data_IF_692567160352
#
_entry.id   IF_692567160352
#
_cell.length_a   1.000
_cell.length_b   1.000
_cell.length_c   1.000
_cell.angle_alpha   90.00
_cell.angle_beta   90.00
_cell.angle_gamma   90.00
#
_symmetry.space_group_name_H-M   'P 1'
#
loop_
_entity.id
_entity.type
_entity.pdbx_description
1 polymer ?
#
# COMPACT_ATOMS: atom_id res chain seq x y z
N UNK A 1 -27.87 15.87 19.94
CA UNK A 1 -26.57 15.50 20.45
C UNK A 1 -26.03 15.97 19.24
N UNK A 2 -25.00 17.05 19.11
CA UNK A 2 -23.83 17.11 18.37
C UNK A 2 -22.77 15.44 18.27
N UNK A 3 -22.56 15.26 17.80
CA UNK A 3 -21.57 14.35 17.09
C UNK A 3 -19.86 14.58 16.82
N UNK A 4 -18.90 14.69 17.74
CA UNK A 4 -17.87 14.80 17.26
C UNK A 4 -17.08 13.15 17.13
N UNK A 5 -16.84 12.98 15.73
CA UNK A 5 -15.87 11.61 15.20
C UNK A 5 -14.31 11.85 14.98
N UNK A 6 -14.08 10.95 15.51
CA UNK A 6 -12.38 10.47 15.62
C UNK A 6 -12.18 9.12 15.22
N UNK A 7 -11.49 8.87 13.82
CA UNK A 7 -10.63 10.36 13.14
C UNK A 7 -11.87 11.16 11.96
N UNK A 8 -11.83 12.50 12.35
CA UNK A 8 -12.14 13.02 11.10
C UNK A 8 -12.31 12.68 9.88
N UNK A 9 -13.78 13.11 8.69
CA UNK A 9 -13.64 12.58 7.99
C UNK A 9 -13.12 12.91 6.32
N UNK A 10 -11.61 14.06 6.99
CA UNK A 10 -11.26 14.35 5.88
C UNK A 10 -9.85 13.35 5.59
N UNK A 11 -9.65 12.95 7.04
CA UNK A 11 -8.54 11.79 6.65
C UNK A 11 -8.84 10.14 5.88
N UNK A 12 -10.54 10.35 5.44
CA UNK A 12 -10.59 9.51 3.93
C UNK A 12 -9.65 9.50 2.95
N UNK A 13 -9.63 10.38 2.89
CA UNK A 13 -8.55 11.05 1.74
C UNK A 13 -7.58 10.30 1.30
N UNK A 14 -6.55 10.53 2.93
CA UNK A 14 -5.26 10.28 3.26
C UNK A 14 -5.44 8.64 2.93
N UNK A 15 -6.64 7.78 3.62
CA UNK A 15 -6.69 6.54 3.69
C UNK A 15 -7.10 5.60 2.14
N UNK A 16 -7.23 6.51 1.59
CA UNK A 16 -7.83 6.16 -0.05
C UNK A 16 -6.47 6.27 -0.84
N UNK A 17 -5.96 5.23 -1.98
CA UNK A 17 -5.19 4.80 -2.74
C UNK A 17 -4.96 5.76 -3.62
N UNK A 18 -5.86 6.57 -4.20
CA UNK A 18 -6.29 7.66 -5.26
C UNK A 18 -5.57 8.77 -4.89
N UNK A 19 -4.79 8.70 -3.59
CA UNK A 19 -3.77 9.92 -3.15
C UNK A 19 -2.62 9.37 -4.13
N UNK A 20 -2.12 8.36 -3.97
CA UNK A 20 -1.13 7.94 -4.39
C UNK A 20 -0.12 8.59 -5.91
N UNK A 21 -1.42 8.53 -6.87
CA UNK A 21 -1.29 8.90 -8.21
C UNK A 21 -1.08 10.68 -7.96
N UNK A 22 -1.81 11.20 -7.04
CA UNK A 22 -1.88 12.45 -7.03
C UNK A 22 -0.39 13.34 -6.46
N UNK A 23 -0.14 12.12 -5.57
CA UNK A 23 1.70 12.65 -4.76
C UNK A 23 2.42 12.12 -5.29
N UNK A 24 2.53 11.09 -6.54
CA UNK A 24 3.66 10.93 -7.25
C UNK A 24 3.65 12.13 -9.24
N UNK A 25 2.41 12.45 -9.35
CA UNK A 25 2.53 14.13 -10.01
C UNK A 25 3.05 14.75 -9.51
N UNK A 26 2.77 15.48 -8.25
CA UNK A 26 3.24 16.52 -7.70
C UNK A 26 4.52 16.29 -7.08
N UNK A 27 4.86 15.12 -6.62
CA UNK A 27 6.72 15.02 -6.50
C UNK A 27 7.29 13.77 -6.89
N UNK A 28 7.29 13.67 -7.98
CA UNK A 28 8.40 12.76 -8.86
C UNK A 28 9.77 12.31 -8.11
N UNK A 29 9.82 11.76 -8.15
CA UNK A 29 11.14 11.60 -7.80
C UNK A 29 11.49 11.57 -6.60
N UNK A 30 11.22 11.58 -5.56
CA UNK A 30 10.82 11.34 -3.97
C UNK A 30 10.88 10.47 -3.93
N UNK A 31 12.06 9.86 -3.00
CA UNK A 31 12.37 8.87 -2.34
C UNK A 31 11.61 8.03 -2.00
N UNK A 32 10.68 8.12 -1.34
CA UNK A 32 9.73 7.25 -0.27
C UNK A 32 8.34 7.23 -1.15
N UNK A 33 8.54 7.77 -2.28
CA UNK A 33 7.11 7.63 -3.36
C UNK A 33 7.71 6.78 -4.36
N UNK A 34 6.48 5.53 -4.81
CA UNK A 34 6.81 4.84 -5.89
C UNK A 34 5.75 5.67 -6.95
N UNK A 35 6.39 4.90 -7.82
CA UNK A 35 5.32 5.61 -9.30
C UNK A 35 4.32 5.01 -9.15
N UNK A 36 2.98 5.87 -9.62
CA UNK A 36 1.67 6.05 -9.04
C UNK A 36 0.51 6.38 -10.60
N UNK A 37 -0.41 5.68 -11.24
CA UNK A 37 -1.27 6.34 -12.23
C UNK A 37 -2.68 5.76 -11.65
N UNK A 38 -3.95 6.26 -11.89
CA UNK A 38 -4.90 5.80 -12.08
C UNK A 38 -4.82 5.02 -13.31
N UNK A 39 -5.71 3.85 -13.75
CA UNK A 39 -5.73 2.83 -14.41
C UNK A 39 -6.25 3.43 -15.91
N UNK A 40 -7.00 4.56 -16.12
CA UNK A 40 -7.43 4.85 -16.69
C UNK A 40 -6.37 6.35 -17.72
N UNK A 41 -5.66 6.33 -16.98
CA UNK A 41 -4.26 7.94 -17.26
C UNK A 41 -3.71 6.97 -18.33
N UNK A 42 -3.72 7.28 -19.76
CA UNK A 42 -2.14 6.63 -20.62
C UNK A 42 -0.84 6.16 -19.87
N UNK A 43 -0.50 7.09 -19.16
CA UNK A 43 0.73 7.31 -18.21
C UNK A 43 0.63 6.09 -17.77
N UNK A 44 0.43 5.54 -17.50
CA UNK A 44 -0.05 4.21 -16.81
C UNK A 44 1.20 3.09 -17.51
N UNK A 45 1.53 3.43 -18.71
CA UNK A 45 2.65 2.56 -19.83
C UNK A 45 4.04 2.40 -19.03
N UNK A 46 3.85 3.38 -18.53
CA UNK A 46 5.21 4.08 -17.97
C UNK A 46 6.05 3.03 -16.98
N UNK A 47 5.05 2.00 -16.39
CA UNK A 47 5.29 0.96 -15.34
C UNK A 47 5.95 0.04 -16.28
N UNK A 48 5.60 -0.20 -17.77
CA UNK A 48 5.99 -1.59 -18.31
C UNK A 48 5.39 -2.75 -18.09
N UNK A 49 5.67 -3.76 -17.94
CA UNK A 49 5.12 -5.24 -17.56
C UNK A 49 5.13 -5.48 -15.65
N UNK A 50 5.67 -4.86 -15.20
CA UNK A 50 5.60 -5.11 -13.67
C UNK A 50 5.32 -3.93 -12.94
N UNK A 51 3.92 -4.09 -12.16
CA UNK A 51 3.25 -3.05 -11.42
C UNK A 51 2.13 -3.96 -10.42
N UNK A 52 1.46 -2.99 -9.18
CA UNK A 52 0.80 -3.51 -8.62
C UNK A 52 -0.64 -3.01 -8.97
N UNK A 53 -1.90 -4.05 -9.01
CA UNK A 53 -3.25 -3.10 -8.82
C UNK A 53 -3.44 -2.84 -7.59
N UNK A 54 -4.33 -2.12 -7.42
CA UNK A 54 -4.95 -1.99 -6.01
C UNK A 54 -6.15 -1.09 -6.09
N UNK A 55 -7.41 -1.56 -5.67
CA UNK A 55 -8.69 -1.05 -5.45
C UNK A 55 -8.71 0.57 -4.47
N UNK A 56 -9.15 1.26 -4.68
CA UNK A 56 -9.02 2.81 -4.23
C UNK A 56 -9.43 2.24 -2.80
N UNK A 57 -10.33 2.05 -2.20
CA UNK A 57 -10.94 1.56 -0.71
C UNK A 57 -10.38 0.08 -0.51
N UNK A 58 -9.84 -0.59 -0.98
CA UNK A 58 -9.41 -2.09 -0.13
C UNK A 58 -8.75 -2.13 0.78
N UNK A 59 -8.75 -2.74 1.50
CA UNK A 59 -7.63 -3.08 2.81
C UNK A 59 -7.03 -4.45 3.03
N UNK A 60 -5.99 -4.46 3.62
CA UNK A 60 -5.67 -5.74 4.35
C UNK A 60 -5.40 -7.05 2.99
N UNK A 61 -4.59 -6.26 2.05
CA UNK A 61 -4.20 -6.96 1.24
C UNK A 61 -5.18 -7.44 0.10
N UNK A 62 -6.76 -7.01 0.49
CA UNK A 62 -7.81 -7.62 -0.50
C UNK A 62 -7.16 -7.10 -1.86
N UNK A 63 -7.59 -7.94 -2.46
CA UNK A 63 -7.96 -7.41 -4.20
C UNK A 63 -6.64 -6.73 -4.96
N UNK A 64 -5.52 -6.92 -4.10
CA UNK A 64 -4.27 -6.39 -4.93
C UNK A 64 -3.99 -7.60 -5.53
N UNK A 65 -3.15 -7.19 -6.66
CA UNK A 65 -2.69 -8.03 -8.25
C UNK A 65 -1.47 -7.33 -8.23
N UNK A 66 -0.34 -8.02 -7.99
CA UNK A 66 1.17 -7.88 -8.43
C UNK A 66 1.01 -8.97 -9.95
N UNK A 67 1.36 -7.91 -10.84
CA UNK A 67 2.06 -8.57 -12.11
C UNK A 67 3.22 -8.57 -12.44
N UNK A 68 4.10 -9.34 -13.00
CA UNK A 68 5.29 -9.21 -12.60
C UNK A 68 5.31 -9.87 -14.52
N UNK A 69 6.69 -9.38 -15.05
CA UNK A 69 7.05 -9.78 -16.48
C UNK A 69 5.21 -9.82 -17.23
N UNK A 70 4.83 -9.16 -16.95
CA UNK A 70 2.81 -9.80 -17.46
C UNK A 70 2.20 -10.46 -17.30
N UNK A 71 2.90 -11.32 -16.27
CA UNK A 71 1.96 -12.45 -15.47
C UNK A 71 1.39 -11.63 -14.50
N UNK A 72 0.21 -12.11 -13.75
CA UNK A 72 -0.62 -11.73 -12.80
C UNK A 72 -0.71 -13.06 -11.51
N UNK A 73 -0.01 -12.81 -10.44
CA UNK A 73 -0.74 -13.72 -9.30
C UNK A 73 -1.91 -13.74 -8.85
N UNK A 74 -2.09 -14.93 -8.78
CA UNK A 74 -3.32 -15.06 -8.13
C UNK A 74 -4.02 -13.95 -6.50
N UNK A 75 -5.14 -13.24 -7.16
CA UNK A 75 -5.48 -12.29 -6.11
C UNK A 75 -7.02 -12.91 -5.66
N UNK A 76 -6.33 -12.52 -4.01
CA UNK A 76 -7.61 -12.71 -2.74
C UNK A 76 -8.75 -12.31 -3.16
N UNK A 77 -9.80 -12.66 -3.23
CA UNK A 77 -11.14 -11.83 -2.97
C UNK A 77 -11.48 -11.36 -1.65
N UNK A 78 -11.83 -10.49 -1.31
CA UNK A 78 -12.51 -9.35 -0.23
C UNK A 78 -13.51 -8.52 -0.44
N UNK A 79 -14.21 -8.64 -1.49
CA UNK A 79 -15.07 -7.85 -1.97
C UNK A 79 -15.00 -6.16 -2.67
N UNK A 80 -13.72 -6.38 -2.83
CA UNK A 80 -13.29 -4.83 -3.18
C UNK A 80 -13.44 -4.87 -4.69
N UNK A 81 -14.15 -3.93 -5.41
CA UNK A 81 -14.00 -3.54 -6.92
C UNK A 81 -14.10 -2.48 -6.81
N UNK A 82 -14.77 -1.51 -8.24
CA UNK A 82 -14.54 -0.57 -8.87
C UNK A 82 -13.20 0.34 -9.26
N UNK A 83 -12.89 1.73 -9.33
CA UNK A 83 -11.94 2.06 -9.47
C UNK A 83 -10.54 1.67 -8.94
N UNK A 84 -9.30 1.57 -9.94
CA UNK A 84 -7.76 1.04 -9.27
C UNK A 84 -6.92 1.94 -9.51
N UNK A 85 -5.82 1.90 -8.94
CA UNK A 85 -4.43 2.49 -9.72
C UNK A 85 -3.96 1.21 -10.05
N UNK A 86 -2.84 2.29 -10.40
CA UNK A 86 -1.29 1.12 -10.40
C UNK A 86 -0.16 2.11 -10.00
N UNK A 87 0.19 0.94 -9.55
CA UNK A 87 1.98 1.19 -8.85
C UNK A 87 3.05 0.31 -9.29
N UNK A 88 3.82 1.19 -9.48
CA UNK A 88 5.43 0.51 -9.70
C UNK A 88 5.30 -0.63 -8.93
N UNK A 89 5.96 -1.91 -9.03
CA UNK A 89 5.98 -2.82 -8.42
C UNK A 89 7.83 -2.77 -7.73
N UNK A 90 7.48 -3.16 -6.20
CA UNK A 90 8.42 -2.84 -5.25
C UNK A 90 8.04 -4.19 -4.20
N UNK A 91 8.77 -4.86 -4.36
CA UNK A 91 8.73 -6.07 -3.16
C UNK A 91 9.59 -5.99 -2.21
N UNK A 92 8.52 -6.43 -1.17
CA UNK A 92 9.04 -6.22 0.24
C UNK A 92 10.64 -7.29 0.93
N UNK A 93 11.26 -6.85 1.34
CA UNK A 93 12.29 -8.00 1.74
C UNK A 93 11.97 -9.34 2.43
N UNK A 94 12.53 -10.10 1.57
CA UNK A 94 12.44 -11.51 2.21
C UNK A 94 13.27 -12.18 3.01
N UNK A 95 12.80 -12.21 4.45
CA UNK A 95 13.74 -12.91 5.48
C UNK A 95 13.53 -14.12 5.94
N UNK A 96 14.17 -15.37 5.90
CA UNK A 96 13.93 -16.81 6.15
C UNK A 96 12.66 -17.18 5.34
N UNK A 97 12.32 -16.84 4.57
CA UNK A 97 10.98 -17.04 3.52
C UNK A 97 9.68 -16.24 3.84
N UNK A 98 9.65 -14.95 4.52
CA UNK A 98 8.99 -14.20 5.41
C UNK A 98 9.05 -12.69 4.66
N UNK A 99 7.97 -12.23 3.68
CA UNK A 99 7.98 -10.93 3.51
C UNK A 99 7.82 -10.15 4.36
N UNK A 100 8.75 -8.84 4.51
CA UNK A 100 9.14 -8.17 5.84
C UNK A 100 8.35 -6.70 5.18
N UNK A 101 7.58 -5.62 6.15
CA UNK A 101 7.06 -4.45 6.12
C UNK A 101 7.25 -3.73 7.39
N UNK A 102 7.51 -2.19 7.31
CA UNK A 102 7.52 -1.68 8.38
C UNK A 102 5.93 -0.44 8.54
N UNK A 103 5.41 -0.80 9.68
CA UNK A 103 4.45 0.53 9.84
C UNK A 103 5.14 1.31 10.25
N UNK A 104 4.60 2.40 10.33
CA UNK A 104 5.25 3.70 11.02
C UNK A 104 3.36 4.49 11.57
N UNK A 105 3.71 4.84 12.94
CA UNK A 105 2.63 5.44 13.48
C UNK A 105 2.70 6.90 13.61
N UNK A 106 1.91 7.69 13.30
CA UNK A 106 1.64 9.10 13.36
C UNK A 106 0.83 9.27 14.85
N UNK A 107 0.72 9.82 16.04
CA UNK A 107 -0.24 10.77 17.01
C UNK A 107 0.12 11.98 16.79
N UNK A 108 -0.74 12.60 16.71
CA UNK A 108 -0.65 14.34 16.43
C UNK A 108 -0.50 14.77 15.52
N UNK A 109 0.09 14.12 14.46
CA UNK A 109 1.12 14.25 13.30
C UNK A 109 2.43 14.01 13.68
N UNK A 110 3.08 13.46 14.91
CA UNK A 110 4.28 13.04 15.13
C UNK A 110 4.47 11.83 15.18
N UNK A 111 5.62 11.23 14.52
CA UNK A 111 6.40 9.44 14.84
C UNK A 111 6.21 9.21 16.03
N UNK A 112 5.36 8.22 16.67
CA UNK A 112 5.42 7.21 17.60
C UNK A 112 5.75 6.13 18.53
N UNK A 113 6.14 5.45 16.93
CA UNK A 113 6.64 4.31 16.93
C UNK A 113 6.63 3.77 15.37
N UNK A 114 7.58 2.35 15.53
CA UNK A 114 7.37 1.50 14.78
C UNK A 114 6.77 -0.18 15.01
N UNK A 115 6.19 -0.48 14.04
CA UNK A 115 5.89 -1.94 13.83
C UNK A 115 6.67 -2.60 12.99
N UNK A 116 6.57 -4.46 12.98
CA UNK A 116 7.23 -5.24 11.83
C UNK A 116 6.24 -6.17 11.87
N UNK A 117 5.41 -6.13 10.37
CA UNK A 117 4.88 -7.27 10.25
C UNK A 117 5.22 -8.08 9.21
N UNK A 118 5.10 -9.84 9.30
CA UNK A 118 5.41 -10.38 8.09
C UNK A 118 4.77 -11.22 7.67
N UNK A 119 4.77 -11.76 6.28
CA UNK A 119 3.87 -12.91 5.79
C UNK A 119 4.88 -13.67 4.82
N UNK A 120 4.50 -14.78 4.81
CA UNK A 120 4.97 -15.88 3.75
C UNK A 120 4.60 -15.33 2.26
N UNK A 121 3.91 -14.86 2.19
CA UNK A 121 2.90 -13.99 0.87
C UNK A 121 4.28 -12.75 0.51
N UNK A 122 3.83 -12.43 -0.53
CA UNK A 122 4.60 -11.14 -0.66
C UNK A 122 3.47 -9.63 -0.30
N UNK A 123 2.03 -10.01 -0.40
CA UNK A 123 0.98 -9.41 0.02
C UNK A 123 0.75 -9.74 1.56
N UNK A 124 0.92 -8.59 2.67
CA UNK A 124 0.80 -8.57 4.18
C UNK A 124 -0.90 -8.40 3.63
N UNK A 125 -1.10 -9.58 4.77
CA UNK A 125 -3.38 -9.28 5.20
C UNK A 125 -3.25 -8.84 6.74
N UNK A 126 -4.24 -9.69 6.64
CA UNK A 126 -4.74 -9.16 8.43
C UNK A 126 -4.29 -10.01 9.59
N UNK A 127 -4.30 -11.44 8.80
CA UNK A 127 -3.77 -12.47 9.38
C UNK A 127 -1.84 -12.37 9.53
N UNK A 128 -1.03 -11.91 8.73
CA UNK A 128 0.09 -11.82 8.66
C UNK A 128 0.76 -11.24 10.31
N UNK A 129 1.62 -11.91 10.96
CA UNK A 129 2.25 -11.96 12.16
C UNK A 129 2.58 -10.66 12.38
N UNK A 130 2.77 -10.39 13.65
CA UNK A 130 3.15 -9.03 14.11
C UNK A 130 4.90 -9.33 14.96
N UNK A 131 5.74 -8.92 14.65
CA UNK A 131 7.07 -9.52 14.68
C UNK A 131 7.69 -8.34 16.01
N UNK A 132 8.05 -9.53 17.01
CA UNK A 132 8.86 -8.64 18.15
C UNK A 132 10.44 -7.90 17.01
N UNK A 133 10.35 -6.71 17.94
CA UNK A 133 11.73 -5.93 17.59
C UNK A 133 12.37 -5.17 18.55
N UNK A 134 13.56 -4.89 18.46
CA UNK A 134 14.00 -3.80 19.49
C UNK A 134 15.19 -3.13 18.52
N UNK A 135 15.42 -1.56 18.87
CA UNK A 135 16.63 -1.13 18.27
C UNK A 135 17.59 -1.03 18.96
N UNK A 136 19.17 -1.66 18.39
CA UNK A 136 20.35 -1.88 18.81
C UNK A 136 20.94 -0.62 18.38
N UNK A 137 22.04 -0.20 19.50
CA UNK A 137 22.90 1.19 19.02
C UNK A 137 24.29 0.58 18.39
#
# INVERSE_FOLDING_TARGET
AEVTVLEPAWKAILSNKGILPLLWERHRGHPNLLEAYFEDDPAHAALGTSWVRKPLFSREGANVELVEDGRADPVQDGGYGGTCIRQALHAPPAFDGQHVIVGSWLVGGDPAGIGLREDPGRITRNTSRFVPHFIAD
#
